data_IF_829259286031
#
_entry.id   IF_829259286031
#
_cell.length_a   1.000
_cell.length_b   1.000
_cell.length_c   1.000
_cell.angle_alpha   90.00
_cell.angle_beta   90.00
_cell.angle_gamma   90.00
#
_symmetry.space_group_name_H-M   'P 1'
#
loop_
_entity.id
_entity.type
_entity.pdbx_description
1 polymer ?
#
# COMPACT_ATOMS: atom_id res chain seq x y z
N UNK A 1 -3.19 -43.52 -3.32
CA UNK A 1 -3.74 -42.66 -4.46
C UNK A 1 -3.25 -40.99 -4.79
N UNK A 2 -2.47 -41.24 -6.10
CA UNK A 2 -1.85 -40.03 -6.41
C UNK A 2 -3.28 -39.23 -7.13
N UNK A 3 -3.18 -37.64 -6.35
CA UNK A 3 -4.24 -37.12 -6.74
C UNK A 3 -2.94 -35.76 -8.07
N UNK A 4 -4.32 -36.14 -8.90
CA UNK A 4 -3.48 -36.06 -10.59
C UNK A 4 -4.42 -34.58 -10.40
N UNK A 5 -3.71 -33.29 -10.77
CA UNK A 5 -4.26 -32.03 -10.90
C UNK A 5 -3.96 -31.11 -12.07
N UNK A 6 -4.96 -31.73 -12.98
CA UNK A 6 -4.69 -30.97 -14.75
C UNK A 6 -5.50 -29.37 -14.49
N UNK A 7 -4.40 -29.00 -14.74
CA UNK A 7 -4.19 -27.40 -14.92
C UNK A 7 -4.61 -27.65 -16.53
N UNK A 8 -5.84 -26.41 -17.15
CA UNK A 8 -5.83 -25.94 -18.44
C UNK A 8 -5.40 -24.91 -18.82
N UNK A 9 -4.72 -24.33 -19.65
CA UNK A 9 -4.73 -22.90 -20.12
C UNK A 9 -5.32 -23.18 -21.33
N UNK A 10 -5.47 -21.64 -21.82
CA UNK A 10 -5.61 -21.19 -23.25
C UNK A 10 -4.19 -20.99 -23.93
N UNK A 11 -3.90 -21.56 -25.01
CA UNK A 11 -2.69 -21.03 -25.63
C UNK A 11 -3.01 -20.27 -27.02
N UNK A 12 -3.01 -19.15 -27.31
CA UNK A 12 -3.72 -18.48 -28.65
C UNK A 12 -3.29 -16.69 -28.56
N UNK A 13 -4.21 -16.41 -29.54
CA UNK A 13 -4.05 -14.45 -29.32
C UNK A 13 -5.01 -13.86 -28.65
N UNK A 14 -5.12 -14.08 -27.17
CA UNK A 14 -6.07 -13.09 -26.45
C UNK A 14 -6.57 -11.65 -26.22
N UNK A 15 -5.09 -11.14 -26.71
CA UNK A 15 -4.94 -9.89 -26.07
C UNK A 15 -4.49 -9.72 -24.51
N UNK A 16 -4.71 -11.11 -23.75
CA UNK A 16 -4.28 -10.98 -22.53
C UNK A 16 -3.02 -11.58 -22.39
N UNK A 17 -2.29 -10.62 -21.39
CA UNK A 17 -0.87 -11.25 -20.82
C UNK A 17 -1.12 -11.69 -19.43
N UNK A 18 -0.20 -12.46 -19.04
CA UNK A 18 -0.31 -13.47 -17.91
C UNK A 18 0.90 -12.89 -17.17
N UNK A 19 0.38 -12.67 -15.66
CA UNK A 19 1.72 -11.48 -15.11
C UNK A 19 2.42 -12.60 -13.91
N UNK A 20 3.07 -12.83 -13.20
CA UNK A 20 3.24 -13.37 -11.69
C UNK A 20 3.52 -12.41 -10.91
N UNK A 21 3.05 -12.19 -10.17
CA UNK A 21 3.63 -11.27 -8.44
C UNK A 21 3.36 -11.16 -7.28
N UNK A 22 3.71 -10.81 -6.64
CA UNK A 22 3.40 -10.50 -5.07
C UNK A 22 3.17 -9.43 -4.84
N UNK A 23 1.95 -9.44 -3.89
CA UNK A 23 1.11 -8.03 -3.85
C UNK A 23 0.81 -7.21 -2.22
N UNK A 24 1.58 -8.48 -1.03
CA UNK A 24 1.46 -8.20 0.25
C UNK A 24 3.37 -9.06 0.67
N UNK A 25 4.11 -7.91 0.92
CA UNK A 25 5.09 -8.20 1.64
C UNK A 25 5.66 -6.90 2.97
N UNK A 26 6.48 -7.59 3.52
CA UNK A 26 6.83 -6.67 4.86
C UNK A 26 8.61 -6.01 5.00
N UNK A 27 8.70 -5.14 5.02
CA UNK A 27 10.38 -4.92 5.21
C UNK A 27 10.81 -4.19 6.79
N UNK A 28 11.94 -4.74 6.54
CA UNK A 28 12.44 -4.57 8.32
C UNK A 28 12.66 -2.71 8.56
N UNK A 29 12.53 -2.05 7.31
CA UNK A 29 13.15 -0.90 7.39
C UNK A 29 12.01 0.31 7.55
N UNK A 30 10.55 -0.71 7.29
CA UNK A 30 9.13 0.23 7.23
C UNK A 30 8.43 -0.17 8.04
N UNK A 31 8.77 -1.63 8.65
CA UNK A 31 7.78 -2.74 9.66
C UNK A 31 8.20 -3.22 10.41
N UNK A 32 7.58 -4.34 10.32
CA UNK A 32 8.44 -5.84 10.80
C UNK A 32 8.41 -7.05 10.00
N UNK A 33 8.91 -6.66 9.01
CA UNK A 33 9.46 -7.64 7.90
C UNK A 33 11.15 -8.08 7.90
N UNK A 34 11.47 -8.22 6.97
CA UNK A 34 12.70 -8.42 6.88
C UNK A 34 13.74 -7.68 5.68
N UNK A 35 15.13 -7.21 6.02
CA UNK A 35 15.95 -6.35 4.78
C UNK A 35 14.87 -5.28 4.47
N UNK A 36 16.00 -4.52 3.63
CA UNK A 36 15.19 -2.74 3.34
C UNK A 36 14.25 -2.75 2.38
N UNK A 37 13.44 -1.96 2.16
CA UNK A 37 12.95 -1.86 0.82
C UNK A 37 13.58 -2.11 -0.73
N UNK A 38 14.98 -1.72 -0.39
CA UNK A 38 15.59 -1.67 -2.00
C UNK A 38 16.14 -3.60 -1.84
N UNK A 39 16.38 -3.63 -0.91
CA UNK A 39 17.01 -5.44 -1.06
C UNK A 39 15.41 -6.35 -1.91
N UNK A 40 14.06 -5.76 -1.29
CA UNK A 40 13.24 -6.76 -1.35
C UNK A 40 12.84 -6.53 -3.26
N UNK A 41 13.40 -5.24 -3.68
CA UNK A 41 13.09 -4.92 -5.36
C UNK A 41 14.03 -5.93 -5.59
N UNK A 42 15.68 -5.45 -5.36
CA UNK A 42 16.78 -6.46 -5.97
C UNK A 42 16.50 -7.80 -6.21
N UNK A 43 16.09 -8.27 -5.31
CA UNK A 43 15.57 -9.96 -4.94
C UNK A 43 14.24 -10.24 -6.57
N UNK A 44 13.51 -9.04 -6.13
CA UNK A 44 12.31 -9.98 -7.07
C UNK A 44 13.12 -9.37 -8.59
N UNK A 45 13.41 -8.33 -8.73
CA UNK A 45 13.63 -8.02 -10.16
C UNK A 45 14.61 -9.64 -10.69
N UNK A 46 16.03 -10.10 -9.52
CA UNK A 46 16.45 -11.38 -9.81
C UNK A 46 15.73 -12.60 -10.24
N UNK A 47 14.78 -12.35 -9.66
CA UNK A 47 13.59 -13.67 -9.84
C UNK A 47 13.05 -13.47 -11.43
N UNK A 48 13.81 -14.38 -12.20
CA UNK A 48 12.95 -14.79 -13.52
C UNK A 48 11.62 -14.93 -13.87
N UNK A 49 11.09 -14.88 -12.69
CA UNK A 49 9.67 -15.26 -12.64
C UNK A 49 8.11 -14.62 -12.15
N UNK A 50 9.05 -13.54 -11.96
CA UNK A 50 8.37 -12.86 -10.97
C UNK A 50 8.25 -11.31 -11.90
N UNK A 51 6.89 -10.91 -12.14
CA UNK A 51 6.93 -9.57 -13.13
C UNK A 51 6.90 -8.15 -12.39
N UNK A 52 6.14 -8.55 -11.12
CA UNK A 52 5.64 -7.53 -10.00
C UNK A 52 6.01 -7.81 -8.64
N UNK A 53 6.47 -6.78 -7.75
CA UNK A 53 5.95 -6.90 -6.41
C UNK A 53 6.05 -5.41 -5.81
N UNK A 54 4.64 -5.70 -5.08
CA UNK A 54 4.18 -4.51 -4.08
C UNK A 54 4.27 -4.98 -2.89
N UNK A 55 5.05 -3.87 -2.29
CA UNK A 55 5.62 -3.95 -0.47
C UNK A 55 4.63 -3.35 -0.07
N UNK A 56 3.84 -3.55 0.86
CA UNK A 56 2.61 -3.21 2.08
C UNK A 56 2.88 -3.23 3.19
N UNK A 57 4.18 -2.55 3.67
CA UNK A 57 4.50 -2.46 4.77
C UNK A 57 3.10 -2.05 5.42
N UNK A 58 3.14 -1.88 7.29
CA UNK A 58 2.29 -1.48 8.31
C UNK A 58 1.74 -0.46 8.70
N UNK A 59 0.87 0.26 7.67
CA UNK A 59 0.45 1.53 8.02
C UNK A 59 0.71 1.90 9.39
N UNK A 60 0.62 1.66 10.26
CA UNK A 60 0.71 2.35 11.57
C UNK A 60 2.64 2.26 11.97
N UNK A 61 3.32 1.96 11.33
CA UNK A 61 4.88 2.36 11.16
C UNK A 61 5.00 3.58 10.83
N UNK A 62 4.15 4.24 9.71
CA UNK A 62 4.92 5.29 9.33
C UNK A 62 4.25 6.60 10.16
N UNK A 63 3.49 6.61 11.49
CA UNK A 63 2.93 7.70 12.28
C UNK A 63 4.03 7.79 13.19
N UNK A 64 4.16 9.00 13.64
CA UNK A 64 4.77 9.00 14.93
C UNK A 64 3.81 9.25 15.96
N UNK A 65 4.12 8.84 17.11
CA UNK A 65 4.01 8.29 18.17
C UNK A 65 2.23 9.69 18.68
N UNK A 66 2.72 11.22 18.37
CA UNK A 66 2.02 12.02 18.37
C UNK A 66 0.46 11.97 17.32
N UNK A 67 0.59 11.07 16.61
CA UNK A 67 -0.73 11.23 15.34
C UNK A 67 -1.69 9.69 16.00
N UNK A 68 -1.53 9.42 16.80
CA UNK A 68 -2.44 8.74 17.73
C UNK A 68 -3.83 9.03 17.74
N UNK A 69 -3.52 10.65 18.30
CA UNK A 69 -4.54 11.64 18.73
C UNK A 69 -5.12 12.30 18.12
N UNK A 70 -4.08 12.14 16.99
CA UNK A 70 -4.92 13.15 15.62
C UNK A 70 -6.00 12.65 15.03
N UNK A 71 -6.94 13.59 14.84
CA UNK A 71 -8.48 14.24 14.38
C UNK A 71 -8.73 13.60 12.96
N UNK A 72 -7.43 13.93 11.85
CA UNK A 72 -8.02 14.34 10.71
C UNK A 72 -6.56 12.78 9.88
N UNK A 73 -7.34 12.09 9.34
CA UNK A 73 -6.86 10.54 9.07
C UNK A 73 -6.11 10.84 7.54
N UNK A 74 -5.89 11.95 7.11
CA UNK A 74 -5.80 12.49 5.84
C UNK A 74 -4.47 13.53 5.94
N UNK A 75 -4.42 14.12 7.17
CA UNK A 75 -3.09 14.89 7.41
C UNK A 75 -1.98 14.14 7.66
N UNK A 76 -1.18 14.00 6.67
CA UNK A 76 0.42 13.50 6.18
C UNK A 76 1.32 13.94 6.81
N UNK A 77 1.50 15.36 7.64
CA UNK A 77 1.91 15.66 8.64
C UNK A 77 2.44 15.30 10.11
N UNK A 78 1.36 13.90 9.87
CA UNK A 78 1.81 13.57 10.96
C UNK A 78 2.73 11.86 10.76
N UNK A 79 2.78 12.04 9.58
CA UNK A 79 4.01 11.23 9.30
C UNK A 79 4.91 11.09 9.68
N UNK A 80 5.80 10.00 9.83
CA UNK A 80 7.44 9.99 9.91
C UNK A 80 8.34 10.20 9.17
N UNK A 81 9.37 11.13 9.87
CA UNK A 81 10.26 11.94 8.45
C UNK A 81 11.25 10.41 8.85
N UNK A 82 12.18 10.84 7.39
CA UNK A 82 13.70 10.35 7.20
C UNK A 82 14.69 11.09 8.24
N UNK A 83 15.23 10.37 8.23
CA UNK A 83 16.44 10.50 9.49
C UNK A 83 17.28 12.20 9.22
N UNK A 84 17.16 12.54 8.22
CA UNK A 84 17.68 13.87 7.58
C UNK A 84 16.26 15.40 7.97
N UNK A 85 15.20 14.28 7.83
CA UNK A 85 13.70 15.14 7.97
C UNK A 85 13.51 15.84 6.61
N UNK A 86 14.23 15.00 5.41
CA UNK A 86 13.90 15.95 4.32
C UNK A 86 12.72 15.74 3.67
N UNK A 87 11.96 14.58 3.93
CA UNK A 87 10.82 14.18 3.45
C UNK A 87 10.27 13.34 4.76
N UNK A 88 8.88 12.43 3.94
CA UNK A 88 8.13 11.21 5.03
C UNK A 88 8.66 10.13 4.65
N UNK A 89 8.73 9.09 5.63
CA UNK A 89 9.04 7.41 5.21
C UNK A 89 7.97 7.02 4.43
N UNK A 90 7.18 7.83 3.98
CA UNK A 90 6.20 7.18 3.02
C UNK A 90 6.71 7.86 1.39
N UNK A 91 7.13 8.67 1.66
CA UNK A 91 7.86 9.40 0.41
C UNK A 91 8.66 9.06 -0.14
N UNK A 92 9.62 8.54 0.64
CA UNK A 92 11.30 8.12 0.29
C UNK A 92 10.69 6.60 -0.51
N UNK A 93 9.71 5.66 0.28
CA UNK A 93 9.64 4.05 -0.01
C UNK A 93 8.91 4.53 -1.46
N UNK A 94 8.12 5.44 -1.47
CA UNK A 94 7.16 5.43 -3.20
C UNK A 94 8.44 5.85 -4.17
N UNK A 95 9.17 6.86 -3.80
CA UNK A 95 10.39 7.19 -4.37
C UNK A 95 11.04 5.84 -4.69
N UNK A 96 11.51 4.77 -4.01
CA UNK A 96 12.48 3.65 -3.97
C UNK A 96 11.39 3.29 -4.94
N UNK A 97 10.42 2.63 -4.75
CA UNK A 97 9.54 2.09 -5.77
C UNK A 97 9.51 2.39 -7.26
N UNK A 98 9.97 4.20 -7.63
CA UNK A 98 9.89 4.73 -8.58
C UNK A 98 11.29 4.56 -9.23
N UNK A 99 12.18 4.80 -8.50
CA UNK A 99 13.34 4.09 -8.64
C UNK A 99 13.78 3.17 -9.52
N UNK A 100 13.20 2.16 -8.79
CA UNK A 100 13.05 0.34 -9.21
C UNK A 100 12.11 0.45 -10.74
N UNK A 101 11.53 0.75 -10.83
CA UNK A 101 10.46 1.29 -12.09
C UNK A 101 11.22 1.61 -13.02
N UNK A 102 11.83 2.84 -13.04
CA UNK A 102 12.38 3.30 -13.84
C UNK A 102 13.85 2.05 -14.28
N UNK A 103 14.30 1.27 -13.26
CA UNK A 103 15.68 0.37 -13.98
C UNK A 103 14.95 -0.68 -14.90
N UNK A 104 13.87 -1.03 -14.99
CA UNK A 104 13.72 -2.43 -15.70
C UNK A 104 12.15 -1.68 -16.33
N UNK A 105 12.10 -2.63 -17.63
CA UNK A 105 10.96 -2.21 -18.22
C UNK A 105 10.17 -3.63 -18.67
N UNK A 106 10.81 -4.74 -17.61
CA UNK A 106 10.00 -6.14 -17.80
C UNK A 106 9.64 -6.31 -16.08
N UNK A 107 9.76 -5.39 -15.45
CA UNK A 107 9.55 -5.66 -13.35
C UNK A 107 8.89 -4.29 -12.92
N UNK A 108 7.71 -4.65 -12.37
CA UNK A 108 7.00 -3.73 -11.49
C UNK A 108 7.03 -3.86 -10.52
N UNK A 109 7.64 -2.36 -9.80
CA UNK A 109 8.05 -2.50 -8.40
C UNK A 109 6.62 -1.07 -7.93
N UNK A 110 5.85 -1.38 -6.85
CA UNK A 110 5.03 -0.64 -6.51
C UNK A 110 5.41 -0.61 -4.90
N UNK A 111 5.00 0.23 -4.21
CA UNK A 111 4.90 0.70 -2.96
C UNK A 111 3.14 1.06 -2.41
N UNK A 112 2.28 0.27 -1.10
CA UNK A 112 1.75 0.78 -0.34
C UNK A 112 1.46 0.22 0.66
N UNK A 113 0.19 0.06 1.42
CA UNK A 113 0.47 -0.14 2.69
C UNK A 113 -0.70 -1.16 2.82
N UNK A 114 -0.30 -1.82 4.28
CA UNK A 114 -1.29 -2.34 4.70
C UNK A 114 -1.84 -1.73 6.17
N UNK A 115 -3.51 -1.54 5.84
CA UNK A 115 -4.18 -1.13 6.74
C UNK A 115 -4.20 -2.28 8.14
N UNK A 116 -3.96 -1.78 8.80
CA UNK A 116 -3.70 -2.92 10.22
C UNK A 116 -4.77 -2.87 10.79
N UNK A 117 -5.58 -3.34 11.67
CA UNK A 117 -6.48 -3.96 12.27
C UNK A 117 -6.17 -5.09 13.30
N UNK A 118 -5.47 -5.08 14.43
CA UNK A 118 -4.97 -6.19 14.95
C UNK A 118 -6.54 -6.84 15.61
N UNK A 119 -7.73 -6.69 15.53
CA UNK A 119 -8.79 -7.27 15.88
C UNK A 119 -10.01 -8.05 14.99
N UNK A 120 -10.59 -8.22 15.01
CA UNK A 120 -11.78 -8.80 14.20
C UNK A 120 -11.36 -8.60 12.89
N UNK A 121 -11.44 -7.32 12.32
CA UNK A 121 -11.39 -6.61 10.61
C UNK A 121 -9.79 -7.96 10.08
N UNK A 122 -9.18 -8.05 10.55
CA UNK A 122 -8.10 -8.27 9.83
C UNK A 122 -7.16 -6.95 9.24
N UNK A 123 -6.27 -7.26 8.54
CA UNK A 123 -5.38 -6.74 7.57
C UNK A 123 -5.84 -6.34 6.06
N UNK A 124 -5.61 -5.25 5.43
CA UNK A 124 -6.67 -4.98 3.99
C UNK A 124 -5.19 -4.33 3.37
N UNK A 125 -4.97 -4.98 2.08
CA UNK A 125 -3.26 -3.90 1.30
C UNK A 125 -4.67 -2.67 0.63
N UNK A 126 -3.65 -2.12 0.56
CA UNK A 126 -3.67 -0.57 0.01
C UNK A 126 -2.47 -0.19 -0.70
N UNK A 127 -2.78 -0.22 -2.19
CA UNK A 127 -1.84 0.31 -3.29
C UNK A 127 -2.13 1.06 -3.97
N UNK A 128 -1.68 2.24 -4.93
CA UNK A 128 -1.78 2.59 -6.15
C UNK A 128 -2.49 3.91 -5.51
N UNK A 129 -2.07 4.56 -4.48
CA UNK A 129 -2.50 5.46 -3.42
C UNK A 129 -1.17 6.60 -3.31
N UNK A 130 -2.02 7.81 -3.34
CA UNK A 130 -1.25 8.82 -3.36
C UNK A 130 -0.30 9.46 -2.03
N UNK A 131 -0.92 9.06 -0.93
CA UNK A 131 -0.83 8.94 0.81
C UNK A 131 -1.15 7.70 0.98
N UNK A 132 -1.16 7.92 2.64
CA UNK A 132 -0.97 6.81 3.48
C UNK A 132 -1.94 6.94 4.34
N UNK A 133 -3.28 5.84 4.99
CA UNK A 133 -3.88 6.48 6.08
C UNK A 133 -3.58 5.56 7.52
N UNK A 134 -3.25 5.30 8.41
CA UNK A 134 -3.46 4.79 9.19
C UNK A 134 -4.60 4.60 10.49
N UNK A 135 -4.63 3.41 10.86
CA UNK A 135 -5.51 2.66 12.31
C UNK A 135 -5.31 3.85 13.43
N UNK A 136 -4.06 4.59 13.18
CA UNK A 136 -3.72 5.65 14.42
C UNK A 136 -4.38 7.35 14.12
N UNK A 137 -5.21 7.04 13.52
CA UNK A 137 -5.42 8.60 12.74
C UNK A 137 -7.03 8.51 12.87
N UNK A 138 -7.13 10.12 13.84
CA UNK A 138 -8.69 10.09 14.10
C UNK A 138 -9.81 9.15 14.17
N UNK A 139 -11.04 9.33 13.38
CA UNK A 139 -11.86 7.77 14.09
C UNK A 139 -11.40 6.97 13.35
N UNK A 140 -10.56 6.40 12.73
CA UNK A 140 -9.86 4.88 12.38
C UNK A 140 -9.41 3.97 13.71
N UNK A 141 -8.65 4.98 14.30
CA UNK A 141 -7.88 5.13 16.10
C UNK A 141 -8.69 4.29 16.44
N UNK A 142 -10.18 5.05 16.91
CA UNK A 142 -11.27 4.97 17.56
C UNK A 142 -11.96 3.88 17.58
N UNK A 143 -12.18 3.39 16.28
CA UNK A 143 -12.54 2.19 15.06
C UNK A 143 -11.76 1.19 15.10
N UNK A 144 -10.09 0.97 15.52
CA UNK A 144 -9.34 0.52 14.62
C UNK A 144 -9.38 -0.92 15.08
N UNK A 145 -10.22 -1.52 16.09
CA UNK A 145 -10.55 -3.14 16.48
C UNK A 145 -12.24 -3.26 16.33
N UNK A 146 -12.94 -2.69 15.26
CA UNK A 146 -14.62 -2.60 14.63
C UNK A 146 -14.07 -3.24 13.55
N UNK A 147 -15.42 -3.53 12.93
CA UNK A 147 -15.92 -3.11 11.62
C UNK A 147 -16.74 -2.51 11.20
N UNK A 148 -16.59 -1.54 12.14
CA UNK A 148 -17.40 -0.02 11.99
C UNK A 148 -15.68 1.15 11.30
N UNK A 149 -14.70 0.29 11.88
CA UNK A 149 -13.50 1.41 11.24
C UNK A 149 -13.16 0.73 10.29
N UNK A 150 -13.32 -0.41 9.78
CA UNK A 150 -13.39 -1.17 8.03
C UNK A 150 -14.10 -0.29 6.90
N UNK A 151 -15.33 -0.51 7.72
CA UNK A 151 -16.45 0.12 6.78
C UNK A 151 -16.33 1.67 6.17
N UNK A 152 -15.89 2.47 7.21
CA UNK A 152 -15.54 4.10 7.09
C UNK A 152 -14.19 3.81 5.88
N UNK A 153 -13.60 2.79 6.18
CA UNK A 153 -12.19 2.67 5.10
C UNK A 153 -12.46 2.39 3.92
N UNK A 154 -13.32 1.72 3.83
CA UNK A 154 -13.58 1.38 2.86
C UNK A 154 -14.32 2.29 2.52
N UNK A 155 -15.52 3.15 2.57
CA UNK A 155 -16.15 4.66 1.64
C UNK A 155 -15.54 5.57 1.73
N UNK A 156 -14.02 5.32 2.24
CA UNK A 156 -13.06 6.41 1.60
C UNK A 156 -12.26 6.02 0.71
N UNK A 157 -12.37 4.62 -0.19
CA UNK A 157 -11.52 4.04 -0.95
C UNK A 157 -12.52 4.13 -1.74
N UNK A 158 -13.60 3.77 -1.75
CA UNK A 158 -14.66 3.75 -2.66
C UNK A 158 -15.06 5.25 -2.99
N UNK A 159 -14.89 6.23 -2.39
CA UNK A 159 -14.96 7.78 -2.68
C UNK A 159 -13.60 8.03 -3.60
N UNK A 160 -12.63 7.71 -3.04
CA UNK A 160 -11.23 7.87 -4.04
C UNK A 160 -11.58 7.48 -5.31
N UNK A 161 -11.71 6.03 -5.36
CA UNK A 161 -11.68 5.37 -6.68
C UNK A 161 -12.45 6.26 -7.88
N UNK A 162 -13.73 7.19 -7.27
CA UNK A 162 -15.18 8.03 -8.04
C UNK A 162 -14.30 9.17 -8.26
N UNK A 163 -12.93 9.67 -7.60
CA UNK A 163 -12.44 11.03 -7.85
C UNK A 163 -13.62 12.02 -6.90
N UNK A 164 -14.02 11.34 -5.35
CA UNK A 164 -14.19 12.13 -4.44
C UNK A 164 -13.74 12.51 -3.29
N UNK A 165 -13.67 13.64 -2.23
CA UNK A 165 -13.36 13.61 -1.09
C UNK A 165 -13.66 13.24 -0.21
N UNK A 166 -13.18 13.32 0.97
CA UNK A 166 -13.67 12.39 2.12
C UNK A 166 -15.08 12.46 2.36
N UNK A 167 -15.48 13.74 2.34
CA UNK A 167 -16.86 14.61 2.47
C UNK A 167 -17.83 13.81 1.29
N UNK A 168 -17.37 13.33 0.04
CA UNK A 168 -18.32 12.47 -0.93
C UNK A 168 -18.53 13.63 -2.06
N UNK A 169 -17.42 15.13 -2.15
CA UNK A 169 -17.22 16.27 -3.23
C UNK A 169 -17.07 15.79 -4.16
N UNK A 170 -16.67 16.15 -5.33
CA UNK A 170 -16.68 16.28 -6.78
C UNK A 170 -15.01 17.03 -6.42
N UNK A 171 -13.51 15.69 -6.62
CA UNK A 171 -12.15 16.88 -6.57
C UNK A 171 -11.91 17.18 -8.28
N UNK A 172 -11.28 18.42 -8.43
CA UNK A 172 -11.26 19.04 -9.02
C UNK A 172 -10.19 18.30 -10.07
N UNK A 173 -10.91 18.20 -11.44
CA UNK A 173 -9.80 17.85 -12.17
C UNK A 173 -8.32 17.81 -11.90
N UNK A 174 -7.35 16.72 -11.85
CA UNK A 174 -6.27 17.31 -11.67
C UNK A 174 -5.30 17.46 -10.37
N UNK A 175 -6.27 17.37 -9.31
CA UNK A 175 -5.78 17.27 -8.33
C UNK A 175 -6.02 15.86 -7.42
N UNK A 176 -5.38 15.72 -7.51
CA UNK A 176 -5.13 14.25 -6.12
C UNK A 176 -5.54 14.83 -4.95
N UNK A 177 -6.31 13.67 -4.61
CA UNK A 177 -6.81 13.47 -3.16
C UNK A 177 -5.44 13.27 -2.40
N UNK A 178 -5.55 14.14 -2.15
CA UNK A 178 -4.15 13.98 -0.93
C UNK A 178 -4.09 13.19 0.45
N UNK A 179 -5.05 12.56 0.62
CA UNK A 179 -5.44 11.47 1.86
C UNK A 179 -5.50 10.16 0.92
N UNK A 180 -5.13 9.70 -0.27
CA UNK A 180 -4.87 8.39 -1.21
C UNK A 180 -4.38 8.67 -2.43
#
# INVERSE_FOLDING_TARGET
KKAEKIWSFFVGESGLSLYFGQMHSHTAEYSDGAGTLEDAYEHAMQAKDVDFLIVTDHSNYFDTKSSATKTSYYDLSSLEKTADGTMTKWEEAKKTAEKYNAMSTDFIAAYGYEMTWSGGPGHTNTFNTYGTVSRNNGELNEKSNSYAGMHLYNDLMVNANKGLDVNGEAVAAGVKTKWL
#
